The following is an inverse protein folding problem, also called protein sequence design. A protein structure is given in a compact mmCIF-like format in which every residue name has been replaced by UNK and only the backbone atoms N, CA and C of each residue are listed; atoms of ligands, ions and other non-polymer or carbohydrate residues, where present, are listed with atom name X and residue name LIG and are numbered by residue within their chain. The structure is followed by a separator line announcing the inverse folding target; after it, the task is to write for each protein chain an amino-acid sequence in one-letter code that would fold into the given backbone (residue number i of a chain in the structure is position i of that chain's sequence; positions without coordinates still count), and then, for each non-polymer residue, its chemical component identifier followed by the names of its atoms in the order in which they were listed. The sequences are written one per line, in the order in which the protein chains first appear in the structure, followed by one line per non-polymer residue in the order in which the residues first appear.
data_IF_838916722953
#
_entry.id   IF_838916722953
#
_cell.length_a   1.000
_cell.length_b   1.000
_cell.length_c   1.000
_cell.angle_alpha   90.00
_cell.angle_beta   90.00
_cell.angle_gamma   90.00
#
_symmetry.space_group_name_H-M   'P 1'
#
loop_
_entity.id
_entity.type
_entity.pdbx_description
1 polymer ?
#
# COMPACT_ATOMS: atom_id res chain seq x y z
N UNK A 1 -20.78 24.20 26.84
CA UNK A 1 -19.49 24.26 26.33
C UNK A 1 -18.49 22.68 26.19
N UNK A 2 -18.46 22.32 27.39
CA UNK A 2 -17.61 20.89 27.23
C UNK A 2 -18.56 20.05 26.70
N UNK A 3 -19.59 19.76 26.24
CA UNK A 3 -20.40 19.06 26.22
C UNK A 3 -20.57 19.20 24.21
N UNK A 4 -20.44 20.45 23.90
CA UNK A 4 -20.74 21.19 22.66
C UNK A 4 -19.12 20.47 21.69
N UNK A 5 -18.05 20.92 22.55
CA UNK A 5 -16.68 20.49 21.81
C UNK A 5 -16.67 18.75 21.40
N UNK A 6 -17.09 18.24 22.54
CA UNK A 6 -17.12 16.17 22.35
C UNK A 6 -18.06 16.40 21.28
N UNK A 7 -18.99 16.81 21.29
CA UNK A 7 -19.79 16.70 20.12
C UNK A 7 -19.07 16.91 18.37
N UNK A 8 -18.74 18.06 18.75
CA UNK A 8 -17.81 18.54 17.15
C UNK A 8 -17.01 17.58 17.21
N UNK A 9 -15.65 16.64 17.90
CA UNK A 9 -15.12 16.32 18.45
C UNK A 9 -15.51 14.99 17.70
N UNK A 10 -16.55 14.35 18.19
CA UNK A 10 -17.33 13.12 17.66
C UNK A 10 -17.60 13.51 15.85
N UNK A 11 -17.93 14.38 15.92
CA UNK A 11 -18.94 14.76 14.57
C UNK A 11 -17.26 14.57 13.27
N UNK A 12 -15.99 15.36 13.67
CA UNK A 12 -15.06 15.45 13.01
C UNK A 12 -14.53 13.89 12.71
N UNK A 13 -14.31 13.00 14.29
CA UNK A 13 -14.14 11.84 14.34
C UNK A 13 -14.58 10.89 13.07
N UNK A 14 -16.14 11.01 12.98
CA UNK A 14 -17.02 10.16 12.14
C UNK A 14 -16.61 10.64 10.62
N UNK A 15 -16.47 11.73 10.27
CA UNK A 15 -15.91 12.25 8.90
C UNK A 15 -15.00 12.18 8.55
N UNK A 16 -13.74 12.02 9.12
CA UNK A 16 -12.23 11.46 9.17
C UNK A 16 -12.77 9.72 8.78
N UNK A 17 -13.14 9.20 9.58
CA UNK A 17 -13.60 7.82 9.21
C UNK A 17 -13.97 7.15 8.07
N UNK A 18 -14.96 7.96 8.33
CA UNK A 18 -15.68 7.75 6.82
C UNK A 18 -15.17 8.37 4.99
N UNK A 19 -13.97 9.01 5.21
CA UNK A 19 -13.02 9.85 4.47
C UNK A 19 -11.98 8.64 4.13
N UNK A 20 -11.97 7.96 5.38
CA UNK A 20 -10.62 6.76 5.50
C UNK A 20 -11.58 5.60 4.96
N UNK A 21 -12.86 5.58 4.84
CA UNK A 21 -13.47 4.44 4.37
C UNK A 21 -13.95 4.47 3.14
N UNK A 22 -14.27 5.50 2.55
CA UNK A 22 -14.08 5.51 0.95
C UNK A 22 -12.67 5.41 0.37
N UNK A 23 -11.86 6.28 1.01
CA UNK A 23 -10.46 5.91 0.71
C UNK A 23 -9.83 4.46 0.18
N UNK A 24 -10.36 3.85 1.42
CA UNK A 24 -9.67 2.32 1.26
C UNK A 24 -10.56 1.52 0.00
N UNK A 25 -11.93 1.59 -0.36
CA UNK A 25 -11.92 1.21 -1.40
C UNK A 25 -12.29 1.62 -2.57
N UNK A 26 -11.25 2.98 -2.55
CA UNK A 26 -10.19 2.94 -3.75
C UNK A 26 -8.90 2.42 -3.85
N UNK A 27 -8.44 2.29 -2.75
CA UNK A 27 -7.19 1.62 -2.37
C UNK A 27 -7.41 0.04 -2.51
N UNK A 28 -8.49 -0.69 -2.34
CA UNK A 28 -8.56 -2.27 -2.85
C UNK A 28 -8.94 -2.23 -4.11
N UNK A 29 -9.64 -1.40 -4.82
CA UNK A 29 -9.56 -1.22 -6.20
C UNK A 29 -8.54 -0.46 -6.94
N UNK A 30 -8.01 -0.36 -6.84
CA UNK A 30 -6.65 -0.16 -7.55
C UNK A 30 -5.54 -1.26 -6.71
N UNK A 31 -5.57 -1.73 -5.73
CA UNK A 31 -4.81 -3.29 -5.77
C UNK A 31 -5.34 -4.11 -6.67
N UNK A 32 -6.95 -4.48 -7.15
CA UNK A 32 -7.01 -4.95 -8.04
C UNK A 32 -6.93 -5.02 -9.42
N UNK A 33 -6.36 -3.72 -9.71
CA UNK A 33 -5.88 -3.05 -10.84
C UNK A 33 -4.47 -3.32 -10.86
N UNK A 34 -3.58 -3.24 -9.85
CA UNK A 34 -2.14 -3.78 -9.98
C UNK A 34 -2.32 -5.63 -9.85
N UNK A 35 -3.13 -5.99 -9.23
CA UNK A 35 -3.42 -7.65 -9.48
C UNK A 35 -3.72 -8.30 -10.47
N UNK A 36 -4.32 -7.20 -11.64
CA UNK A 36 -4.51 -7.78 -12.83
C UNK A 36 -3.12 -7.58 -13.33
N UNK A 37 -2.65 -5.80 -13.39
CA UNK A 37 -1.50 -5.97 -14.55
C UNK A 37 -0.09 -7.19 -13.95
N UNK A 38 -0.23 -8.04 -12.91
CA UNK A 38 0.66 -8.46 -12.66
C UNK A 38 0.42 -9.64 -14.01
N UNK A 39 -0.73 -10.18 -13.09
CA UNK A 39 -1.36 -11.59 -13.92
C UNK A 39 -1.48 -11.11 -15.72
N UNK A 40 -1.47 -10.60 -16.19
CA UNK A 40 -1.11 -10.06 -17.35
C UNK A 40 0.54 -9.84 -17.74
N UNK A 41 0.85 -9.47 -16.86
CA UNK A 41 2.44 -9.04 -17.38
C UNK A 41 2.59 -7.72 -18.22
N UNK A 42 1.62 -6.86 -17.64
CA UNK A 42 1.46 -5.03 -18.55
C UNK A 42 2.16 -4.28 -17.14
N UNK A 43 3.66 -4.69 -17.67
CA UNK A 43 5.00 -3.97 -16.67
C UNK A 43 4.36 -2.34 -16.83
N UNK A 44 3.98 -1.47 -18.28
CA UNK A 44 3.99 -0.36 -18.21
C UNK A 44 2.81 0.60 -17.35
N UNK A 45 1.67 -0.20 -17.16
CA UNK A 45 0.68 0.22 -16.73
C UNK A 45 0.68 -0.47 -14.83
N UNK A 46 1.76 -1.22 -14.52
CA UNK A 46 2.25 -1.63 -13.12
C UNK A 46 2.41 -1.08 -12.71
N UNK A 47 3.53 0.07 -13.10
CA UNK A 47 4.32 1.24 -12.49
C UNK A 47 3.55 2.34 -12.23
N UNK A 48 2.41 2.37 -13.53
CA UNK A 48 1.84 3.43 -13.17
C UNK A 48 0.18 3.10 -12.05
N UNK A 49 -0.55 2.05 -11.97
CA UNK A 49 -0.29 1.49 -10.56
C UNK A 49 -0.62 1.66 -9.52
N UNK A 50 1.17 1.29 -9.52
CA UNK A 50 1.84 1.66 -7.89
C UNK A 50 2.14 2.60 -7.56
N UNK A 51 2.48 4.04 -8.69
CA UNK A 51 2.33 5.19 -8.06
C UNK A 51 1.03 5.70 -7.52
N UNK A 52 0.13 5.60 -8.06
CA UNK A 52 -1.12 5.80 -8.11
C UNK A 52 -1.59 4.79 -6.16
N UNK A 53 -1.29 3.85 -6.15
CA UNK A 53 -1.41 3.08 -4.88
C UNK A 53 -0.55 3.70 -3.93
N UNK A 54 0.33 4.58 -3.88
CA UNK A 54 1.88 5.11 -2.75
C UNK A 54 0.87 6.14 -2.87
N UNK A 55 0.26 7.15 -3.66
CA UNK A 55 -0.38 8.45 -3.37
C UNK A 55 -1.70 8.45 -2.64
N UNK A 56 -2.42 7.20 -2.57
CA UNK A 56 -3.34 6.88 -1.99
C UNK A 56 -3.22 6.78 -0.61
N UNK A 57 -2.10 5.93 -0.38
CA UNK A 57 -1.31 5.41 0.86
C UNK A 57 -1.11 6.32 1.53
N UNK A 58 -0.36 7.15 1.04
CA UNK A 58 0.17 8.59 1.67
C UNK A 58 -1.10 9.40 2.73
N UNK A 59 -1.79 9.62 1.32
CA UNK A 59 -3.55 10.27 2.05
C UNK A 59 -3.87 9.25 3.04
N UNK A 60 -3.96 8.09 2.92
CA UNK A 60 -4.76 7.29 4.13
C UNK A 60 -3.96 7.42 5.51
N UNK A 61 -2.25 7.65 5.56
CA UNK A 61 -1.54 7.82 6.60
C UNK A 61 -1.70 9.19 7.05
N UNK A 62 -2.25 10.26 6.38
CA UNK A 62 -2.38 11.46 6.75
C UNK A 62 -4.22 11.45 7.77
N UNK A 63 -4.97 10.46 7.38
CA UNK A 63 -6.42 10.35 7.64
C UNK A 63 -6.17 9.96 8.96
N UNK A 64 -5.10 8.80 8.86
CA UNK A 64 -4.84 7.99 10.00
C UNK A 64 -4.37 8.80 11.57
N UNK A 65 -3.30 9.94 11.00
CA UNK A 65 -2.71 10.34 11.97
C UNK A 65 -4.06 11.31 12.65
N UNK A 66 -5.20 12.54 11.62
CA UNK A 66 -5.75 13.06 12.02
C UNK A 66 -6.65 12.25 13.22
N UNK A 67 -6.69 11.06 12.84
CA UNK A 67 -8.00 9.77 13.31
C UNK A 67 -7.51 9.73 14.98
N UNK A 68 -6.04 9.21 14.64
CA UNK A 68 -5.74 8.96 16.23
C UNK A 68 -5.31 10.51 17.05
N UNK A 69 -5.33 11.59 16.38
CA UNK A 69 -5.29 12.72 17.51
C UNK A 69 -6.83 12.98 17.83
N UNK A 70 -7.58 12.85 17.10
CA UNK A 70 -8.88 13.53 17.42
C UNK A 70 -9.60 12.32 18.14
N UNK A 71 -8.63 10.81 18.42
CA UNK A 71 -9.54 9.66 19.16
C UNK A 71 -8.57 9.89 20.65
N UNK A 72 -7.61 10.60 20.70
CA UNK A 72 -7.39 10.88 22.03
C UNK A 72 -7.91 10.18 23.34
N UNK A 73 -9.33 10.56 23.27
CA UNK A 73 -9.96 10.26 24.36
C UNK A 73 -10.68 8.88 23.89
N UNK A 74 -10.39 7.76 25.03
CA UNK A 74 -10.63 6.48 24.75
C UNK A 74 -12.49 6.17 24.42
N UNK A 75 -12.94 7.11 24.97
CA UNK A 75 -14.90 7.10 25.29
C UNK A 75 -15.03 7.31 23.37
N UNK A 76 -14.84 8.19 22.96
CA UNK A 76 -14.89 7.95 21.46
C UNK A 76 -14.62 7.04 20.69
N UNK A 77 -13.78 6.09 20.40
CA UNK A 77 -13.80 5.18 20.23
C UNK A 77 -14.79 3.91 20.43
N UNK A 78 -15.46 4.06 21.72
CA UNK A 78 -16.33 3.29 22.16
C UNK A 78 -17.91 3.56 21.80
N UNK A 79 -18.39 4.82 21.63
CA UNK A 79 -19.11 5.69 21.31
C UNK A 79 -20.21 4.41 20.33
N UNK A 80 -21.62 4.68 20.14
CA UNK A 80 -22.29 3.80 19.77
C UNK A 80 -21.86 4.13 18.14
N UNK A 81 -22.10 5.22 17.53
CA UNK A 81 -22.18 5.80 16.53
C UNK A 81 -20.80 6.01 15.60
N UNK A 82 -19.20 5.77 16.19
CA UNK A 82 -18.22 5.30 16.00
C UNK A 82 -17.62 4.08 15.37
N UNK A 83 -18.60 3.57 16.93
CA UNK A 83 -17.85 1.84 16.82
C UNK A 83 -18.41 1.28 15.57
N UNK A 84 -19.13 1.38 14.54
CA UNK A 84 -19.81 0.39 13.40
C UNK A 84 -18.74 1.22 12.34
N UNK A 85 -18.63 2.42 12.05
CA UNK A 85 -17.93 2.99 10.84
C UNK A 85 -16.40 2.51 11.11
N UNK A 86 -15.77 2.79 12.70
CA UNK A 86 -14.75 2.22 12.59
C UNK A 86 -14.41 0.06 12.69
N UNK A 87 -15.37 -0.73 12.87
CA UNK A 87 -15.02 -1.49 12.84
C UNK A 87 -14.85 -2.06 11.02
N UNK A 88 -15.73 -1.05 9.76
CA UNK A 88 -15.96 -0.96 8.52
C UNK A 88 -14.20 -0.78 8.08
N UNK A 89 -14.32 0.51 8.72
CA UNK A 89 -12.16 0.70 8.58
C UNK A 89 -11.68 -0.29 9.10
N UNK A 90 -11.60 -0.68 9.57
CA UNK A 90 -10.48 -1.51 10.24
C UNK A 90 -10.69 -3.20 9.45
N UNK A 91 -11.79 -3.44 9.36
CA UNK A 91 -12.25 -4.67 8.31
C UNK A 91 -11.35 -4.52 6.52
N UNK A 92 -11.96 -3.55 6.13
CA UNK A 92 -11.09 -3.06 4.99
C UNK A 92 -9.68 -2.91 4.78
N UNK A 93 -9.40 -2.39 6.02
CA UNK A 93 -7.65 -2.07 6.38
C UNK A 93 -6.66 -3.24 6.61
N UNK A 94 -7.36 -3.90 7.41
CA UNK A 94 -6.95 -6.05 7.26
C UNK A 94 -6.94 -6.31 5.80
N UNK A 95 -8.05 -6.43 5.20
CA UNK A 95 -8.15 -7.09 3.88
C UNK A 95 -7.26 -6.58 2.75
N UNK A 96 -7.19 -4.69 2.88
CA UNK A 96 -6.13 -4.71 2.13
C UNK A 96 -4.86 -4.56 2.59
N UNK A 97 -4.13 -5.02 3.83
CA UNK A 97 -3.07 -5.51 4.36
C UNK A 97 -3.04 -6.78 3.46
N UNK A 98 -3.76 -7.77 3.72
CA UNK A 98 -3.57 -8.89 3.17
C UNK A 98 -3.38 -8.68 1.99
N UNK A 99 -4.08 -7.97 0.55
CA UNK A 99 -3.93 -7.83 -0.52
C UNK A 99 -2.29 -7.68 -0.61
N UNK A 100 -2.26 -6.72 -0.12
CA UNK A 100 -0.91 -5.91 -0.32
C UNK A 100 0.48 -7.27 -0.03
N UNK A 101 0.13 -8.04 0.97
CA UNK A 101 1.05 -9.13 1.22
C UNK A 101 0.83 -10.04 0.35
N UNK A 102 -0.19 -10.43 -0.34
CA UNK A 102 0.03 -11.45 -1.32
C UNK A 102 0.57 -10.78 -2.41
N UNK A 103 0.04 -9.86 -3.06
CA UNK A 103 0.91 -8.92 -4.54
C UNK A 103 2.43 -8.82 -3.98
N UNK A 104 2.78 -8.60 -2.85
CA UNK A 104 3.81 -8.52 -2.86
C UNK A 104 4.77 -9.48 -2.87
N UNK A 105 4.20 -10.70 -2.35
CA UNK A 105 4.84 -12.15 -2.33
C UNK A 105 4.67 -12.64 -3.81
N UNK A 106 4.40 -12.24 -5.08
CA UNK A 106 3.86 -12.53 -6.29
C UNK A 106 4.69 -12.02 -6.75
N UNK A 107 4.72 -10.51 -7.14
CA UNK A 107 5.75 -9.71 -7.41
C UNK A 107 7.43 -10.09 -7.21
N UNK A 108 7.48 -10.74 -5.88
CA UNK A 108 9.53 -10.79 -5.52
C UNK A 108 9.30 -12.21 -6.07
N UNK A 109 8.54 -13.01 -6.18
CA UNK A 109 8.69 -14.63 -6.87
C UNK A 109 8.52 -14.37 -8.01
N UNK A 110 8.07 -13.50 -8.92
CA UNK A 110 8.07 -12.91 -10.37
C UNK A 110 9.16 -12.44 -10.53
N UNK A 111 9.78 -11.95 -9.83
CA UNK A 111 11.19 -11.15 -10.11
C UNK A 111 12.34 -11.92 -9.80
N UNK A 112 12.24 -12.82 -8.95
CA UNK A 112 13.15 -13.81 -8.66
C UNK A 112 13.32 -14.91 -9.56
N UNK A 113 12.08 -14.71 -10.55
CA UNK A 113 12.59 -16.22 -11.51
C UNK A 113 13.03 -15.27 -12.60
N UNK A 114 12.15 -14.08 -12.69
CA UNK A 114 12.78 -12.74 -14.20
C UNK A 114 14.30 -13.20 -14.11
N UNK A 115 14.97 -12.88 -12.80
CA UNK A 115 16.53 -12.75 -12.26
C UNK A 115 17.22 -13.80 -12.95
N UNK A 116 16.38 -14.85 -12.26
CA UNK A 116 17.23 -16.61 -12.46
C UNK A 116 17.52 -16.73 -13.61
N UNK A 117 16.39 -16.76 -14.87
CA UNK A 117 16.33 -16.52 -15.88
C UNK A 117 17.46 -15.15 -17.18
N UNK A 118 16.95 -14.22 -16.29
CA UNK A 118 18.43 -13.52 -16.95
C UNK A 118 19.95 -13.57 -16.51
N UNK A 119 19.80 -14.27 -15.25
CA UNK A 119 21.44 -14.91 -14.54
C UNK A 119 21.94 -15.60 -15.41
N UNK A 120 21.05 -16.93 -16.11
CA UNK A 120 21.31 -17.58 -16.77
C UNK A 120 21.75 -17.81 -18.36
N UNK A 121 21.06 -16.53 -19.04
CA UNK A 121 21.54 -16.19 -20.09
C UNK A 121 22.62 -14.95 -20.57
N UNK A 122 22.50 -13.89 -19.83
CA UNK A 122 23.70 -12.84 -19.42
C UNK A 122 25.36 -13.62 -19.24
N UNK A 123 25.38 -14.55 -18.41
CA UNK A 123 26.58 -14.56 -17.62
C UNK A 123 27.15 -15.69 -18.51
N UNK A 124 26.67 -16.18 -19.56
CA UNK A 124 27.59 -17.07 -20.69
C UNK A 124 28.06 -16.33 -21.81
N UNK A 125 27.31 -14.61 -21.88
CA UNK A 125 28.26 -14.16 -22.95
C UNK A 125 29.49 -13.19 -22.36
N UNK A 126 30.47 -12.82 -23.21
CA UNK A 126 31.73 -12.18 -23.12
C UNK A 126 31.70 -11.08 -22.11
N UNK A 127 30.59 -10.81 -22.32
CA UNK A 127 30.16 -9.23 -21.44
C UNK A 127 30.26 -9.31 -20.20
N UNK A 128 30.66 -9.43 -19.32
CA UNK A 128 30.46 -9.26 -17.74
C UNK A 128 31.10 -8.02 -17.09
N UNK A 129 29.79 -6.92 -17.28
CA UNK A 129 30.13 -5.73 -16.35
C UNK A 129 30.95 -5.62 -15.41
N UNK A 130 32.01 -4.81 -15.56
CA UNK A 130 32.65 -4.65 -14.28
C UNK A 130 32.27 -3.47 -13.84
N UNK A 131 32.38 -3.17 -11.89
CA UNK A 131 32.13 -1.56 -11.71
C UNK A 131 33.57 -1.05 -11.79
N UNK A 132 33.85 0.24 -11.51
CA UNK A 132 34.82 1.08 -11.38
C UNK A 132 35.64 0.32 -10.80
N UNK A 133 35.41 -0.45 -9.95
CA UNK A 133 36.12 -1.12 -8.53
C UNK A 133 36.40 -2.52 -8.86
N UNK A 134 36.24 -2.79 -9.66
CA UNK A 134 36.85 -4.67 -10.80
C UNK A 134 36.28 -5.04 -10.14
N UNK A 135 34.57 -5.28 -9.78
CA UNK A 135 33.97 -5.88 -9.08
C UNK A 135 32.88 -6.44 -10.23
N UNK A 136 31.93 -7.46 -10.84
CA UNK A 136 31.16 -7.83 -11.28
C UNK A 136 30.17 -7.33 -10.86
N UNK A 137 29.37 -6.64 -11.64
CA UNK A 137 28.30 -5.84 -11.57
C UNK A 137 26.85 -6.75 -12.35
N UNK A 138 26.14 -7.43 -11.37
CA UNK A 138 24.86 -8.01 -12.17
C UNK A 138 23.73 -6.86 -12.42
N UNK A 139 23.29 -7.04 -13.79
CA UNK A 139 22.31 -6.34 -13.79
C UNK A 139 20.95 -6.72 -13.00
N UNK A 140 20.91 -5.90 -12.24
CA UNK A 140 19.33 -6.32 -11.27
C UNK A 140 17.96 -5.43 -12.33
N UNK A 141 17.04 -6.43 -12.13
CA UNK A 141 15.93 -6.04 -12.66
C UNK A 141 15.29 -4.64 -11.38
N UNK A 142 15.18 -3.79 -12.27
CA UNK A 142 15.00 -2.47 -10.63
C UNK A 142 13.56 -2.56 -10.27
N UNK A 143 13.23 -1.81 -9.14
CA UNK A 143 12.66 -2.42 -8.00
C UNK A 143 11.17 -1.88 -8.12
N UNK A 144 9.96 -3.28 -8.60
CA UNK A 144 9.30 -3.17 -8.28
C UNK A 144 9.23 -3.78 -7.02
N UNK A 145 8.43 -2.70 -5.78
CA UNK A 145 8.35 -2.90 -4.14
C UNK A 145 7.26 -2.29 -3.71
N UNK A 146 6.31 -3.08 -3.22
CA UNK A 146 4.67 -2.27 -2.19
C UNK A 146 5.22 -2.44 -0.83
N UNK A 147 6.97 -2.74 -0.36
CA UNK A 147 7.04 -2.66 0.95
C UNK A 147 6.90 -1.28 1.47
N UNK A 148 6.61 0.26 1.02
CA UNK A 148 6.18 1.34 1.47
C UNK A 148 4.54 1.14 1.66
N UNK A 149 4.08 0.40 1.20
CA UNK A 149 2.52 0.24 1.41
C UNK A 149 1.70 -0.41 2.04
N UNK A 150 1.62 0.06 3.31
CA UNK A 150 1.03 -0.42 5.08
C UNK A 150 1.97 -1.16 5.52
#
# INVERSE_FOLDING_TARGET
MYEEQKIEAKQELIAVMQEENTLLDVILEQQSVLHDCVAKKDWAHLEDAMNNLQALSDKFVELEDARTALSGDASLAADADCAPVLSEVRGKLQKSKIENHALNEYIKTTRKFLQGVFDSVVPQRRNTLYSRTGEIVRPELSGVTLDRVF
#
